data_IF_258775222235
#
_entry.id   IF_258775222235
#
_cell.length_a   1.000
_cell.length_b   1.000
_cell.length_c   1.000
_cell.angle_alpha   90.00
_cell.angle_beta   90.00
_cell.angle_gamma   90.00
#
_symmetry.space_group_name_H-M   'P 1'
#
loop_
_entity.id
_entity.type
_entity.pdbx_description
1 polymer ?
#
# COMPACT_ATOMS: atom_id res chain seq x y z
N UNK A 1 37.78 79.02 34.88
CA UNK A 1 38.63 78.25 35.63
C UNK A 1 37.40 77.20 35.89
N UNK A 2 37.31 76.31 35.40
CA UNK A 2 36.69 74.70 35.46
C UNK A 2 36.50 74.54 34.16
N UNK A 3 36.99 73.49 33.18
CA UNK A 3 37.19 72.31 31.84
C UNK A 3 36.14 71.11 32.50
N UNK A 4 35.16 71.24 32.05
CA UNK A 4 33.82 70.00 32.15
C UNK A 4 34.78 68.72 31.27
N UNK A 5 35.38 67.57 32.12
CA UNK A 5 36.03 66.28 31.17
C UNK A 5 35.16 65.45 31.30
N UNK A 6 34.38 64.84 30.13
CA UNK A 6 33.73 63.74 29.62
C UNK A 6 34.22 62.78 30.42
N UNK A 7 33.67 61.83 31.23
CA UNK A 7 33.76 60.07 31.29
C UNK A 7 33.41 59.51 30.91
N UNK A 8 33.82 58.71 29.97
CA UNK A 8 33.21 57.37 29.72
C UNK A 8 32.53 56.19 30.33
N UNK A 9 31.06 55.92 30.00
CA UNK A 9 30.94 54.54 30.78
C UNK A 9 31.70 53.25 30.51
N UNK A 10 32.00 52.93 31.04
CA UNK A 10 33.28 51.02 30.58
C UNK A 10 32.07 50.32 29.87
N UNK A 11 32.89 49.82 28.84
CA UNK A 11 32.38 48.92 27.95
C UNK A 11 31.53 47.84 28.29
N UNK A 12 30.69 47.17 27.86
CA UNK A 12 29.56 46.18 28.62
C UNK A 12 30.40 44.90 27.83
N UNK A 13 31.42 44.52 28.24
CA UNK A 13 31.71 43.24 28.24
C UNK A 13 31.47 42.16 28.52
N UNK A 14 30.20 41.23 28.47
CA UNK A 14 29.50 40.27 28.85
C UNK A 14 28.59 40.22 27.58
N UNK A 15 28.67 39.98 26.35
CA UNK A 15 28.35 39.20 25.39
C UNK A 15 28.78 37.48 25.44
N UNK A 16 28.12 37.47 26.39
CA UNK A 16 27.82 35.64 26.41
C UNK A 16 27.62 35.32 25.19
N UNK A 17 29.09 34.34 24.96
CA UNK A 17 29.64 33.29 24.34
C UNK A 17 28.80 32.64 25.07
N UNK A 18 28.69 31.31 24.16
CA UNK A 18 28.12 29.91 24.54
C UNK A 18 26.25 30.06 24.79
N UNK A 19 25.82 30.44 23.75
CA UNK A 19 24.54 28.94 23.66
C UNK A 19 24.91 28.85 21.87
N UNK A 20 25.10 27.98 21.33
CA UNK A 20 24.99 27.62 20.05
C UNK A 20 24.16 26.49 20.49
N UNK A 21 22.72 27.03 20.69
CA UNK A 21 21.43 26.19 20.97
C UNK A 21 21.10 25.10 20.34
N UNK A 22 21.34 23.79 20.72
CA UNK A 22 21.09 22.62 19.94
C UNK A 22 19.66 23.21 18.89
N UNK A 23 20.15 22.85 17.78
CA UNK A 23 18.84 23.51 17.03
C UNK A 23 17.38 22.26 17.26
N UNK A 24 16.19 23.20 17.96
CA UNK A 24 15.28 21.80 18.42
C UNK A 24 15.12 21.24 17.43
N UNK A 25 14.96 19.89 17.95
CA UNK A 25 14.54 18.67 17.43
C UNK A 25 13.65 18.55 16.30
N UNK A 26 13.97 18.48 15.26
CA UNK A 26 12.99 18.78 14.30
C UNK A 26 11.63 18.07 14.20
N UNK A 27 11.02 18.39 14.61
CA UNK A 27 9.07 17.52 14.56
C UNK A 27 8.85 17.17 13.53
N UNK A 28 8.84 15.70 13.81
CA UNK A 28 8.27 14.79 12.91
C UNK A 28 6.83 15.44 12.03
N UNK A 29 7.23 15.54 10.96
CA UNK A 29 6.02 16.11 10.07
C UNK A 29 4.59 15.03 9.68
N UNK A 30 3.66 15.21 9.93
CA UNK A 30 3.17 14.06 8.97
C UNK A 30 2.79 14.32 7.84
N UNK A 31 3.15 13.36 7.17
CA UNK A 31 2.96 13.34 6.00
C UNK A 31 1.86 12.28 5.03
N UNK A 32 1.12 13.01 4.05
CA UNK A 32 0.32 11.54 3.57
C UNK A 32 1.15 10.95 2.72
N UNK A 33 1.07 9.92 2.83
CA UNK A 33 1.68 8.68 2.05
C UNK A 33 0.51 8.06 1.25
N UNK A 34 -0.66 7.62 1.41
CA UNK A 34 -1.47 6.91 0.73
C UNK A 34 -2.66 7.55 0.57
N UNK A 35 -3.89 7.57 -0.54
CA UNK A 35 -4.84 8.23 -0.93
C UNK A 35 -5.76 7.54 -0.23
N UNK A 36 -7.30 7.91 -0.56
CA UNK A 36 -8.35 7.74 0.21
C UNK A 36 -8.81 6.18 -0.52
N UNK A 37 -8.84 6.12 -2.19
CA UNK A 37 -9.15 5.04 -2.29
C UNK A 37 -8.35 3.98 -2.44
N UNK A 38 -6.83 4.18 -2.37
CA UNK A 38 -5.76 2.82 -2.19
C UNK A 38 -6.61 1.97 -1.10
N UNK A 39 -6.87 3.01 0.19
CA UNK A 39 -7.30 2.28 1.52
C UNK A 39 -8.37 1.70 1.86
N UNK A 40 -9.44 2.40 1.44
CA UNK A 40 -10.44 1.66 1.11
C UNK A 40 -10.85 0.18 0.55
N UNK A 41 -10.02 0.56 -1.16
CA UNK A 41 -9.88 -1.08 -1.37
C UNK A 41 -8.82 -1.98 -1.00
N UNK A 42 -7.75 -1.29 -0.22
CA UNK A 42 -7.28 -2.53 0.72
C UNK A 42 -8.38 -3.18 1.82
N UNK A 43 -9.06 -2.40 2.82
CA UNK A 43 -10.00 -2.53 3.41
C UNK A 43 -10.83 -3.37 3.36
N UNK A 44 -11.56 -3.17 2.25
CA UNK A 44 -12.49 -3.99 1.73
C UNK A 44 -12.32 -5.22 0.75
N UNK A 45 -10.74 -5.54 0.20
CA UNK A 45 -10.44 -6.40 -0.18
C UNK A 45 -9.93 -7.43 1.11
N UNK A 46 -9.43 -6.96 2.21
CA UNK A 46 -9.29 -7.71 3.36
C UNK A 46 -10.60 -8.62 3.70
N UNK A 47 -11.99 -7.38 3.79
CA UNK A 47 -12.88 -8.18 4.57
C UNK A 47 -13.43 -9.00 4.16
N UNK A 48 -13.64 -8.96 2.56
CA UNK A 48 -14.38 -9.46 1.07
C UNK A 48 -13.37 -10.69 1.16
N UNK A 49 -12.23 -10.51 1.16
CA UNK A 49 -11.25 -12.17 1.23
C UNK A 49 -11.68 -12.90 2.64
N UNK A 50 -11.59 -12.23 3.71
CA UNK A 50 -12.45 -12.79 4.63
C UNK A 50 -13.72 -13.71 4.94
N UNK A 51 -14.56 -12.93 4.00
CA UNK A 51 -16.13 -13.38 3.59
C UNK A 51 -16.16 -14.57 2.68
N UNK A 52 -15.31 -14.20 2.08
CA UNK A 52 -15.26 -15.22 0.58
C UNK A 52 -14.40 -16.60 1.53
N UNK A 53 -14.07 -16.36 2.05
CA UNK A 53 -13.22 -17.69 2.64
C UNK A 53 -14.03 -18.38 3.84
N UNK A 54 -14.73 -17.71 4.74
CA UNK A 54 -15.25 -18.18 5.76
C UNK A 54 -16.41 -19.00 5.20
N UNK A 55 -17.21 -18.23 3.97
CA UNK A 55 -18.52 -18.64 3.39
C UNK A 55 -18.23 -19.96 2.52
N UNK A 56 -17.28 -20.31 1.79
CA UNK A 56 -16.77 -21.23 0.85
C UNK A 56 -16.28 -22.70 2.06
N UNK A 57 -15.79 -22.06 3.24
CA UNK A 57 -15.49 -23.34 3.88
C UNK A 57 -16.75 -24.32 4.66
N UNK A 58 -17.73 -22.84 4.92
CA UNK A 58 -18.79 -23.30 5.77
C UNK A 58 -19.89 -23.84 4.58
N UNK A 59 -19.50 -23.84 3.64
CA UNK A 59 -20.54 -24.31 2.55
C UNK A 59 -21.70 -23.07 2.03
N UNK A 60 -21.51 -22.33 2.83
CA UNK A 60 -22.68 -20.89 2.39
C UNK A 60 -21.96 -20.77 0.54
N UNK A 61 -22.82 -21.08 -0.33
CA UNK A 61 -21.85 -20.85 -1.44
C UNK A 61 -22.72 -19.89 -1.95
N UNK A 62 -23.92 -19.28 -1.78
CA UNK A 62 -24.55 -18.23 -2.42
C UNK A 62 -24.04 -16.74 -1.58
N UNK A 63 -23.21 -16.71 -0.64
CA UNK A 63 -22.29 -15.65 -0.26
C UNK A 63 -21.47 -15.88 -0.59
N UNK A 64 -20.30 -16.72 -0.63
CA UNK A 64 -19.28 -17.03 -1.42
C UNK A 64 -19.09 -16.44 -3.12
N UNK A 65 -20.31 -17.06 -3.99
CA UNK A 65 -20.59 -16.70 -5.12
C UNK A 65 -20.15 -14.64 -5.74
N UNK A 66 -21.40 -14.39 -4.37
CA UNK A 66 -21.40 -12.87 -4.32
C UNK A 66 -20.63 -12.52 -4.10
N UNK A 67 -19.97 -12.39 -2.79
CA UNK A 67 -18.65 -11.82 -2.16
C UNK A 67 -17.51 -12.30 -3.25
N UNK A 68 -17.42 -13.14 -3.96
CA UNK A 68 -16.42 -13.91 -4.72
C UNK A 68 -16.37 -13.08 -6.15
N UNK A 69 -17.42 -12.33 -6.93
CA UNK A 69 -17.97 -11.82 -7.63
C UNK A 69 -17.31 -10.13 -7.54
N UNK A 70 -17.70 -9.53 -6.11
CA UNK A 70 -17.44 -8.18 -6.03
C UNK A 70 -15.86 -8.11 -5.49
N UNK A 71 -15.51 -9.44 -4.99
CA UNK A 71 -13.65 -9.18 -4.93
C UNK A 71 -13.36 -9.29 -5.92
N UNK A 72 -13.25 -9.91 -7.65
CA UNK A 72 -12.86 -9.86 -8.63
C UNK A 72 -13.07 -8.39 -9.28
N UNK A 73 -14.40 -7.89 -9.06
CA UNK A 73 -14.43 -6.63 -9.71
C UNK A 73 -13.54 -4.67 -8.70
N UNK A 74 -12.97 -5.46 -7.12
CA UNK A 74 -12.28 -4.69 -6.55
C UNK A 74 -11.19 -5.07 -7.19
N UNK A 75 -10.18 -6.18 -7.42
CA UNK A 75 -9.17 -6.86 -7.93
C UNK A 75 -8.93 -5.97 -9.33
N UNK A 76 -10.14 -5.91 -10.37
CA UNK A 76 -9.71 -5.73 -11.03
C UNK A 76 -9.73 -4.28 -11.12
N UNK A 77 -10.30 -3.85 -10.27
CA UNK A 77 -10.73 -1.70 -10.20
C UNK A 77 -9.37 -2.13 -9.62
N UNK A 78 -8.64 -2.22 -8.74
CA UNK A 78 -7.23 -2.19 -8.05
C UNK A 78 -5.66 -2.11 -8.84
N UNK A 79 -5.92 -3.06 -9.55
CA UNK A 79 -4.90 -3.02 -10.97
C UNK A 79 -5.37 -2.20 -12.01
N UNK A 80 -6.02 -1.52 -12.00
CA UNK A 80 -6.29 -0.46 -13.16
C UNK A 80 -5.95 0.59 -12.54
N UNK A 81 -6.19 1.02 -11.21
CA UNK A 81 -5.98 2.03 -10.18
C UNK A 81 -4.83 1.78 -10.52
N UNK A 82 -3.50 1.06 -10.14
CA UNK A 82 -2.10 0.72 -10.24
C UNK A 82 -1.60 1.41 -11.48
N UNK A 83 -2.37 1.59 -12.20
CA UNK A 83 -1.89 2.60 -13.54
C UNK A 83 -1.94 3.88 -13.70
N UNK A 84 -3.21 4.23 -13.13
CA UNK A 84 -3.73 5.09 -13.63
C UNK A 84 -3.70 6.30 -12.33
N UNK A 85 -3.81 5.73 -11.03
CA UNK A 85 -4.00 6.40 -9.91
C UNK A 85 -3.35 7.28 -9.49
N UNK A 86 -3.35 7.60 -8.01
CA UNK A 86 -2.39 8.37 -7.27
C UNK A 86 -0.83 7.39 -6.87
N UNK A 87 -0.03 8.75 -7.17
CA UNK A 87 1.70 8.47 -6.77
C UNK A 87 1.98 7.21 -6.27
N UNK A 88 1.17 7.34 -4.61
CA UNK A 88 1.20 5.71 -3.82
C UNK A 88 0.88 4.73 -4.34
N UNK A 89 -0.20 4.72 -5.51
CA UNK A 89 -1.27 3.40 -5.87
C UNK A 89 -0.02 2.93 -7.33
N UNK A 90 0.65 3.80 -7.95
CA UNK A 90 1.15 3.65 -9.39
C UNK A 90 2.35 2.45 -8.94
N UNK A 91 2.09 0.83 -9.83
CA UNK A 91 3.70 0.31 -9.90
C UNK A 91 4.56 1.05 -10.09
N UNK A 92 4.54 1.78 -11.47
CA UNK A 92 6.36 1.93 -11.35
C UNK A 92 6.77 3.00 -9.94
N UNK A 93 5.96 3.38 -9.56
CA UNK A 93 6.53 4.48 -8.22
C UNK A 93 6.91 3.29 -7.08
N UNK A 94 6.29 2.08 -6.93
CA UNK A 94 6.49 0.70 -5.75
C UNK A 94 7.58 0.11 -6.24
N UNK A 95 6.86 -0.48 -7.45
CA UNK A 95 7.85 -2.00 -7.66
C UNK A 95 9.62 -1.46 -8.12
N UNK A 96 9.94 -2.45 -7.42
CA UNK A 96 11.82 -2.03 -7.71
C UNK A 96 12.28 -3.24 -8.23
N UNK A 97 13.65 -2.74 -8.85
CA UNK A 97 14.09 -3.99 -10.12
C UNK A 97 14.79 -4.77 -8.98
N UNK A 98 14.89 -6.37 -9.38
CA UNK A 98 15.59 -7.41 -8.40
C UNK A 98 16.93 -7.23 -7.78
N UNK A 99 17.76 -6.26 -8.24
CA UNK A 99 18.70 -6.19 -7.65
C UNK A 99 18.75 -5.49 -6.40
N UNK A 100 17.79 -4.01 -6.40
CA UNK A 100 17.65 -3.40 -5.12
C UNK A 100 16.60 -3.86 -4.22
N UNK A 101 16.41 -5.17 -4.70
CA UNK A 101 15.35 -5.68 -3.60
C UNK A 101 16.50 -7.00 -2.98
N UNK A 102 16.95 -6.92 -3.65
CA UNK A 102 18.53 -8.38 -2.83
C UNK A 102 18.94 -6.93 -1.91
N UNK A 103 19.46 -5.99 -2.46
CA UNK A 103 20.44 -5.03 -1.67
C UNK A 103 19.81 -4.61 -0.53
N UNK A 104 18.26 -4.44 -0.84
CA UNK A 104 17.40 -4.05 0.45
C UNK A 104 17.61 -5.25 1.83
N UNK A 105 17.77 -6.77 1.01
CA UNK A 105 17.36 -7.99 2.32
C UNK A 105 18.77 -8.19 2.68
N UNK A 106 20.10 -7.65 2.17
CA UNK A 106 21.71 -7.70 2.65
C UNK A 106 21.22 -6.49 3.45
N UNK A 107 20.92 -5.40 4.07
CA UNK A 107 21.03 -4.25 4.57
C UNK A 107 20.23 -3.64 5.35
N UNK A 108 19.41 -4.70 5.33
CA UNK A 108 17.61 -4.12 6.16
C UNK A 108 17.58 -4.89 7.56
N UNK A 109 17.75 -6.00 7.41
CA UNK A 109 18.16 -7.15 8.47
C UNK A 109 19.00 -6.94 9.58
N UNK A 110 20.55 -6.53 8.63
CA UNK A 110 21.46 -5.93 9.87
C UNK A 110 21.12 -4.85 10.55
N UNK A 111 20.16 -3.76 10.17
CA UNK A 111 19.82 -2.22 11.27
C UNK A 111 18.51 -2.81 11.68
N UNK A 112 18.23 -2.28 12.65
CA UNK A 112 17.30 -1.95 13.68
C UNK A 112 16.19 -0.29 12.75
N UNK A 113 16.97 0.30 12.38
CA UNK A 113 16.83 1.83 11.82
C UNK A 113 15.48 1.48 10.52
N UNK A 114 14.60 2.46 10.91
CA UNK A 114 13.04 2.66 10.46
C UNK A 114 13.60 3.06 8.74
N UNK A 115 12.74 1.86 7.92
CA UNK A 115 12.97 2.40 6.47
C UNK A 115 12.19 3.59 5.89
N UNK A 116 13.23 4.28 5.49
CA UNK A 116 13.12 5.52 4.67
C UNK A 116 12.32 5.47 3.42
N UNK A 117 12.15 4.47 2.82
CA UNK A 117 11.25 4.75 2.02
C UNK A 117 9.62 4.96 2.14
N UNK A 118 9.44 6.20 1.26
CA UNK A 118 7.97 7.15 1.35
C UNK A 118 7.31 5.80 0.68
N UNK A 119 6.10 5.27 1.53
CA UNK A 119 4.82 4.07 0.52
C UNK A 119 5.33 2.80 0.51
N UNK A 120 5.92 2.30 -0.13
CA UNK A 120 6.27 0.61 0.05
C UNK A 120 7.95 0.74 0.01
N UNK A 121 8.45 -0.31 1.18
CA UNK A 121 10.31 -0.66 0.83
C UNK A 121 9.85 -1.60 -0.11
N UNK A 122 10.97 -2.24 -0.74
CA UNK A 122 10.97 -3.06 -1.72
C UNK A 122 10.63 -4.05 -1.97
N UNK A 123 10.49 -4.93 -0.40
CA UNK A 123 10.35 -5.82 0.12
C UNK A 123 8.59 -6.08 -0.31
N UNK A 124 8.12 -4.51 0.61
CA UNK A 124 6.63 -4.64 0.75
C UNK A 124 6.34 -4.44 -0.60
N UNK A 125 6.44 -3.78 -1.42
CA UNK A 125 6.18 -3.34 -2.99
C UNK A 125 5.87 -4.98 -3.86
N UNK A 126 6.89 -5.69 -3.66
CA UNK A 126 7.17 -7.15 -4.24
C UNK A 126 5.43 -7.74 -3.50
N UNK A 127 5.53 -7.71 -2.41
CA UNK A 127 4.44 -8.37 -1.48
C UNK A 127 2.99 -7.96 -2.29
N UNK A 128 3.01 -6.91 -2.31
CA UNK A 128 1.47 -6.35 -3.34
C UNK A 128 1.57 -6.74 -3.83
N UNK A 129 2.46 -7.02 -5.25
CA UNK A 129 2.18 -7.02 -6.29
C UNK A 129 1.97 -8.78 -6.56
N UNK A 130 2.96 -9.50 -6.11
CA UNK A 130 2.56 -11.15 -5.44
C UNK A 130 0.96 -11.40 -5.33
N UNK A 131 0.82 -10.61 -3.97
CA UNK A 131 -0.71 -10.69 -3.38
C UNK A 131 -1.76 -10.31 -4.55
N UNK A 132 -1.56 -9.30 -5.44
CA UNK A 132 -2.42 -9.06 -6.60
C UNK A 132 -2.53 -10.15 -7.48
N UNK A 133 -1.46 -10.42 -7.72
CA UNK A 133 -1.43 -11.26 -8.98
C UNK A 133 -2.33 -12.98 -8.42
N UNK A 134 -1.56 -13.63 -7.58
CA UNK A 134 -2.54 -14.84 -7.05
C UNK A 134 -3.29 -14.84 -6.61
N UNK A 135 -4.11 -13.12 -5.98
CA UNK A 135 -5.19 -12.75 -5.90
C UNK A 135 -6.24 -13.07 -7.26
N UNK A 136 -5.81 -12.01 -8.53
CA UNK A 136 -6.16 -12.16 -9.77
C UNK A 136 -6.30 -13.49 -10.21
N UNK A 137 -5.03 -14.56 -10.15
CA UNK A 137 -5.38 -16.09 -10.60
C UNK A 137 -6.50 -16.52 -9.94
N UNK A 138 -6.53 -16.35 -8.64
CA UNK A 138 -7.61 -17.39 -7.67
C UNK A 138 -9.03 -16.67 -8.15
N UNK A 139 -9.01 -15.67 -8.34
CA UNK A 139 -10.73 -14.79 -8.74
C UNK A 139 -11.24 -15.36 -10.30
N UNK A 140 -9.95 -15.33 -11.27
CA UNK A 140 -10.11 -16.05 -12.21
C UNK A 140 -10.73 -17.58 -12.44
N UNK A 141 -10.02 -17.95 -11.26
CA UNK A 141 -10.46 -19.91 -11.15
C UNK A 141 -11.63 -19.45 -10.81
N UNK A 142 -12.15 -19.04 -9.43
CA UNK A 142 -13.58 -19.00 -9.45
C UNK A 142 -14.36 -18.68 -10.06
N UNK A 143 -14.46 -18.10 -11.18
CA UNK A 143 -14.81 -17.29 -11.99
C UNK A 143 -15.69 -18.38 -13.18
N UNK A 144 -14.26 -19.49 -13.74
CA UNK A 144 -14.62 -20.38 -14.50
C UNK A 144 -14.57 -22.18 -13.35
N UNK A 145 -14.86 -21.77 -12.17
CA UNK A 145 -14.85 -22.82 -11.71
C UNK A 145 -15.91 -24.25 -11.76
N UNK A 146 -16.37 -25.19 -11.65
CA UNK A 146 -17.77 -25.94 -11.55
C UNK A 146 -17.31 -26.65 -10.47
N UNK A 147 -18.45 -27.14 -9.51
CA UNK A 147 -18.72 -28.10 -8.46
C UNK A 147 -19.44 -29.22 -9.48
N UNK A 148 -19.17 -30.67 -8.92
CA UNK A 148 -19.34 -31.71 -9.04
C UNK A 148 -20.80 -32.25 -9.58
N UNK A 149 -21.73 -31.40 -8.36
CA UNK A 149 -22.91 -31.62 -8.78
C UNK A 149 -23.75 -30.10 -9.15
N UNK A 150 -22.87 -28.99 -9.86
CA UNK A 150 -22.97 -28.35 -10.31
C UNK A 150 -24.27 -27.37 -9.44
N UNK A 151 -24.19 -27.25 -8.52
CA UNK A 151 -25.07 -26.32 -7.10
C UNK A 151 -24.10 -25.27 -6.94
N UNK A 152 -22.82 -25.39 -7.36
CA UNK A 152 -22.03 -23.35 -7.13
C UNK A 152 -20.94 -23.67 -8.36
N UNK A 153 -21.54 -23.13 -9.11
CA UNK A 153 -20.67 -22.97 -10.53
C UNK A 153 -20.10 -21.03 -11.06
N UNK A 154 -19.12 -20.94 -11.16
CA UNK A 154 -18.62 -19.80 -11.85
C UNK A 154 -19.91 -19.29 -12.66
N UNK A 155 -19.53 -18.01 -12.91
CA UNK A 155 -20.42 -16.82 -13.60
C UNK A 155 -19.60 -17.25 -15.23
N UNK A 156 -18.58 -18.26 -15.22
CA UNK A 156 -18.44 -18.39 -16.93
C UNK A 156 -17.78 -20.01 -16.98
N UNK A 157 -17.83 -20.62 -16.09
CA UNK A 157 -17.91 -21.83 -15.99
C UNK A 157 -18.14 -22.84 -17.17
N UNK A 158 -19.56 -22.32 -18.41
CA UNK A 158 -19.69 -22.56 -19.01
C UNK A 158 -18.83 -22.01 -20.36
N UNK A 159 -17.48 -21.37 -21.00
CA UNK A 159 -17.24 -21.19 -21.47
C UNK A 159 -15.75 -22.13 -21.76
N UNK A 160 -15.82 -23.18 -20.79
CA UNK A 160 -14.83 -24.27 -21.00
C UNK A 160 -15.18 -25.45 -20.77
N UNK A 161 -14.48 -26.72 -21.13
CA UNK A 161 -15.44 -27.81 -21.12
C UNK A 161 -15.44 -28.17 -19.19
N UNK A 162 -16.40 -29.64 -19.07
CA UNK A 162 -16.74 -29.80 -17.92
C UNK A 162 -15.70 -30.10 -16.67
N UNK A 163 -14.48 -31.16 -17.25
CA UNK A 163 -13.09 -31.70 -16.94
C UNK A 163 -12.32 -30.07 -16.38
N UNK A 164 -12.17 -29.39 -17.07
CA UNK A 164 -11.37 -28.23 -17.04
C UNK A 164 -11.84 -27.32 -15.88
N UNK A 165 -13.48 -27.14 -15.69
CA UNK A 165 -14.29 -26.20 -15.10
C UNK A 165 -13.86 -27.10 -13.48
N UNK A 166 -13.66 -28.84 -13.59
CA UNK A 166 -13.71 -29.60 -12.73
C UNK A 166 -12.14 -29.16 -11.96
N UNK A 167 -11.23 -29.31 -12.92
CA UNK A 167 -9.69 -28.86 -12.64
C UNK A 167 -9.50 -27.10 -11.96
N UNK A 168 -9.89 -26.22 -12.75
CA UNK A 168 -10.04 -25.00 -12.15
C UNK A 168 -10.89 -24.63 -10.24
N UNK A 169 -11.73 -25.52 -10.21
CA UNK A 169 -12.00 -25.61 -9.00
C UNK A 169 -11.53 -26.28 -7.63
N UNK A 170 -10.28 -27.26 -8.07
CA UNK A 170 -9.08 -27.93 -7.27
C UNK A 170 -8.42 -26.93 -7.28
N UNK A 171 -8.05 -26.30 -8.05
CA UNK A 171 -6.66 -25.15 -8.24
C UNK A 171 -7.18 -23.89 -7.58
N UNK A 172 -8.63 -23.74 -7.55
CA UNK A 172 -9.28 -22.39 -6.97
C UNK A 172 -9.24 -23.12 -5.21
N UNK A 173 -9.58 -24.15 -4.45
CA UNK A 173 -9.09 -24.12 -3.66
C UNK A 173 -7.81 -24.31 -3.11
N UNK A 174 -6.88 -24.68 -4.08
CA UNK A 174 -5.36 -25.13 -3.37
C UNK A 174 -4.40 -23.81 -3.70
N UNK A 175 -4.87 -22.12 -4.51
CA UNK A 175 -4.81 -20.89 -4.82
C UNK A 175 -5.13 -20.22 -3.66
N UNK A 176 -6.57 -20.73 -2.84
CA UNK A 176 -6.91 -19.98 -1.76
C UNK A 176 -6.03 -20.71 -0.33
N UNK A 177 -5.26 -21.44 -0.09
CA UNK A 177 -4.57 -22.41 0.98
C UNK A 177 -3.24 -21.36 0.43
N UNK A 178 -2.56 -20.91 -0.60
CA UNK A 178 -1.44 -20.22 -0.68
C UNK A 178 -1.76 -18.54 -0.54
N UNK A 179 -2.92 -18.50 -0.55
CA UNK A 179 -3.06 -17.16 -0.06
C UNK A 179 -3.32 -16.61 1.21
N UNK A 180 -3.99 -17.75 1.89
CA UNK A 180 -4.02 -18.20 3.69
C UNK A 180 -2.40 -17.61 3.96
N UNK A 181 -1.02 -18.67 3.44
CA UNK A 181 0.25 -18.65 3.90
C UNK A 181 0.59 -16.93 3.63
N UNK A 182 0.06 -16.53 2.33
CA UNK A 182 0.91 -15.17 1.99
C UNK A 182 0.33 -13.74 3.05
N UNK A 183 -1.18 -13.86 3.38
CA UNK A 183 -2.02 -13.18 3.77
C UNK A 183 -0.90 -13.38 5.60
N UNK A 184 -0.76 -14.71 6.26
CA UNK A 184 -0.34 -14.94 7.46
C UNK A 184 0.97 -14.11 7.28
N UNK A 185 1.68 -14.61 6.70
CA UNK A 185 3.04 -13.67 6.31
C UNK A 185 3.09 -12.17 6.65
N UNK A 186 2.21 -11.30 5.60
CA UNK A 186 1.97 -9.98 5.48
C UNK A 186 1.42 -9.59 6.96
N UNK A 187 1.03 -10.22 7.86
CA UNK A 187 0.07 -9.82 9.48
C UNK A 187 1.97 -10.22 9.83
N UNK A 188 2.60 -11.37 9.85
CA UNK A 188 3.61 -11.23 10.40
C UNK A 188 4.76 -10.34 9.97
N UNK A 189 4.54 -9.56 8.73
CA UNK A 189 5.53 -8.76 8.65
C UNK A 189 4.90 -7.06 9.06
N UNK A 190 3.77 -7.22 9.37
CA UNK A 190 2.64 -5.75 9.89
C UNK A 190 3.59 -5.59 11.68
N UNK A 191 3.22 -6.72 12.13
CA UNK A 191 3.85 -7.01 13.39
C UNK A 191 5.17 -6.98 13.74
N UNK A 192 5.93 -7.99 13.10
CA UNK A 192 7.25 -7.27 12.74
C UNK A 192 7.87 -5.76 12.57
N UNK A 193 7.67 -5.26 12.03
CA UNK A 193 7.17 -3.75 11.43
C UNK A 193 6.75 -2.88 13.07
N UNK A 194 5.68 -3.32 14.09
CA UNK A 194 5.02 -2.74 15.25
C UNK A 194 6.11 -3.25 16.29
N UNK A 195 6.44 -4.21 16.18
CA UNK A 195 7.07 -4.17 17.29
C UNK A 195 9.07 -4.14 17.33
N UNK A 196 9.13 -4.60 16.45
CA UNK A 196 10.81 -4.25 15.82
C UNK A 196 11.35 -3.08 15.43
N UNK A 197 10.49 -2.98 14.65
CA UNK A 197 10.88 -1.86 13.88
C UNK A 197 10.33 -0.36 14.76
N UNK A 198 9.06 -0.46 15.80
CA UNK A 198 8.39 0.41 15.96
C UNK A 198 7.91 1.05 14.86
N UNK A 199 7.16 0.41 13.81
CA UNK A 199 6.61 1.21 12.57
C UNK A 199 5.22 1.03 13.10
N UNK A 200 4.46 2.30 12.99
CA UNK A 200 3.11 1.79 12.93
C UNK A 200 2.39 1.74 11.51
N UNK A 201 2.43 0.47 10.70
CA UNK A 201 2.17 0.89 9.65
C UNK A 201 -0.09 0.38 9.27
N UNK A 202 0.06 0.16 10.39
CA UNK A 202 -1.67 -0.37 10.62
C UNK A 202 -1.98 1.14 10.13
N UNK A 203 -1.68 1.86 11.75
CA UNK A 203 -2.02 3.42 11.62
C UNK A 203 -2.01 4.10 10.19
N UNK A 204 -0.83 3.82 9.69
CA UNK A 204 -0.16 4.60 8.18
C UNK A 204 -1.54 4.18 7.26
N UNK A 205 -1.92 2.93 7.23
CA UNK A 205 -3.01 2.61 6.60
C UNK A 205 -4.54 3.05 6.62
N UNK A 206 -4.39 3.03 7.98
CA UNK A 206 -5.66 4.10 8.47
C UNK A 206 -6.09 4.98 7.81
N UNK A 207 -5.27 5.47 8.63
CA UNK A 207 -5.27 7.46 8.72
C UNK A 207 -4.64 7.99 6.88
N UNK A 208 -4.23 7.35 6.25
CA UNK A 208 -2.62 7.46 5.01
C UNK A 208 -1.72 8.19 5.37
N UNK A 209 -1.19 8.52 6.74
CA UNK A 209 0.09 9.78 7.09
C UNK A 209 0.79 8.96 8.12
N UNK A 210 1.78 8.84 7.48
CA UNK A 210 2.94 8.61 8.11
C UNK A 210 3.97 9.93 8.96
N UNK A 211 4.62 9.80 10.07
CA UNK A 211 5.44 10.59 10.29
C UNK A 211 7.06 10.27 9.78
N UNK A 212 7.48 11.80 8.88
CA UNK A 212 8.75 11.35 8.69
C UNK A 212 9.83 12.17 9.18
N UNK A 213 10.50 11.99 10.02
CA UNK A 213 11.64 12.40 10.82
C UNK A 213 12.15 13.58 9.58
N UNK A 214 12.50 14.91 9.98
CA UNK A 214 13.14 15.35 8.80
C UNK A 214 14.49 15.39 8.81
N UNK A 215 15.14 14.67 8.01
CA UNK A 215 16.58 14.40 7.80
C UNK A 215 17.16 15.44 8.04
N UNK A 216 18.12 15.50 9.39
CA UNK A 216 18.68 16.76 9.24
C UNK A 216 20.38 16.71 8.44
N UNK A 217 20.38 16.39 7.51
CA UNK A 217 21.11 15.74 6.12
C UNK A 217 21.29 17.81 5.35
N UNK A 218 21.44 18.76 5.52
CA UNK A 218 21.13 20.52 5.66
C UNK A 218 21.90 21.07 6.34
N UNK A 219 23.10 20.49 7.36
CA UNK A 219 23.96 21.36 7.97
C UNK A 219 25.70 20.68 7.41
N UNK A 220 26.14 21.63 7.11
CA UNK A 220 27.63 22.42 6.77
C UNK A 220 28.17 21.28 6.20
N UNK A 221 28.11 21.38 4.69
CA UNK A 221 29.27 21.91 3.43
C UNK A 221 29.43 23.10 4.30
N UNK A 222 30.88 22.88 4.17
CA UNK A 222 31.48 24.35 5.18
C UNK A 222 32.14 25.64 3.27
N UNK A 223 31.07 25.52 2.45
CA UNK A 223 30.52 26.37 1.57
C UNK A 223 29.28 27.34 1.86
N UNK A 224 29.07 28.45 2.32
CA UNK A 224 28.17 29.46 1.88
C UNK A 224 26.88 28.88 1.10
N UNK A 225 27.03 27.99 -0.06
CA UNK A 225 25.64 27.70 -0.72
C UNK A 225 25.12 27.30 0.21
N UNK A 226 23.52 27.79 0.64
CA UNK A 226 22.60 27.13 1.49
C UNK A 226 21.82 25.93 0.22
N UNK A 227 22.32 24.80 0.60
CA UNK A 227 21.59 23.87 -0.48
C UNK A 227 20.11 23.76 0.21
N UNK A 228 19.45 24.17 -0.25
CA UNK A 228 17.64 23.63 -0.14
C UNK A 228 17.62 22.65 0.35
N UNK A 229 16.96 21.75 1.55
CA UNK A 229 16.80 20.41 1.95
C UNK A 229 16.04 19.79 0.39
N UNK A 230 16.65 18.88 0.04
CA UNK A 230 15.89 17.83 -1.03
C UNK A 230 14.53 17.77 -0.52
N UNK A 231 13.32 18.33 -0.81
CA UNK A 231 12.28 18.12 -0.53
C UNK A 231 11.87 17.32 -2.04
N UNK A 232 11.60 16.33 -1.47
CA UNK A 232 11.14 14.89 -2.26
C UNK A 232 9.90 15.67 -2.68
N UNK A 233 9.41 15.62 -4.47
CA UNK A 233 8.32 16.14 -4.37
C UNK A 233 7.23 15.35 -4.39
N UNK A 234 6.08 16.84 -3.97
CA UNK A 234 5.28 16.49 -2.94
C UNK A 234 4.03 15.23 -3.93
N UNK A 235 3.56 14.02 -3.51
CA UNK A 235 3.09 12.92 -3.97
C UNK A 235 1.63 13.93 -4.62
N UNK A 236 1.34 13.51 -5.77
CA UNK A 236 -0.07 13.53 -6.78
C UNK A 236 -0.41 12.74 -6.30
N UNK A 237 -1.68 13.30 -5.75
CA UNK A 237 -3.15 12.44 -5.16
C UNK A 237 -4.22 13.15 -6.51
N UNK A 238 -4.56 11.64 -6.85
CA UNK A 238 -5.98 11.41 -8.05
C UNK A 238 -7.18 11.97 -6.75
N UNK A 239 -8.28 12.41 -7.69
CA UNK A 239 -9.79 12.78 -6.97
C UNK A 239 -10.15 11.26 -6.56
N UNK A 240 -10.43 11.26 -5.26
CA UNK A 240 -11.82 10.21 -4.78
C UNK A 240 -13.05 10.00 -6.04
N UNK A 241 -13.20 11.15 -6.71
CA UNK A 241 -14.10 10.61 -7.64
C UNK A 241 -13.95 10.07 -8.90
N UNK A 242 -12.25 10.15 -9.03
CA UNK A 242 -11.99 9.07 -10.40
C UNK A 242 -12.44 7.66 -10.61
N UNK A 243 -11.86 7.53 -9.26
CA UNK A 243 -11.70 6.22 -8.55
C UNK A 243 -13.06 6.00 -8.25
N UNK A 244 -14.04 6.20 -7.75
CA UNK A 244 -15.36 5.87 -8.02
C UNK A 244 -16.20 5.75 -9.03
N UNK A 245 -15.46 6.45 -10.17
CA UNK A 245 -16.26 6.11 -11.78
C UNK A 245 -15.24 5.05 -12.05
N UNK A 246 -14.07 4.72 -11.79
CA UNK A 246 -13.23 3.50 -12.49
C UNK A 246 -14.42 2.26 -11.55
N UNK A 247 -14.21 2.26 -10.56
CA UNK A 247 -15.19 1.04 -9.48
C UNK A 247 -16.72 0.61 -10.49
N UNK A 248 -17.24 1.88 -10.77
CA UNK A 248 -18.68 1.87 -11.51
C UNK A 248 -18.53 1.41 -12.97
N UNK A 249 -17.55 1.63 -13.88
CA UNK A 249 -17.08 1.04 -14.94
C UNK A 249 -17.16 -0.07 -15.10
N UNK A 250 -15.97 -0.82 -14.45
CA UNK A 250 -15.42 -2.02 -13.80
C UNK A 250 -16.88 -2.54 -13.74
N UNK A 251 -17.39 -2.47 -12.41
CA UNK A 251 -18.63 -3.54 -12.22
C UNK A 251 -19.73 -3.23 -13.51
N UNK A 252 -19.90 -2.35 -14.15
CA UNK A 252 -21.06 -2.41 -15.31
C UNK A 252 -20.75 -3.63 -16.17
N UNK A 253 -19.34 -3.08 -16.77
CA UNK A 253 -18.50 -4.17 -17.62
C UNK A 253 -18.65 -5.54 -17.10
N UNK A 254 -18.05 -5.61 -16.22
CA UNK A 254 -18.26 -7.20 -15.45
C UNK A 254 -19.68 -7.64 -15.68
N UNK A 255 -20.66 -7.06 -15.04
CA UNK A 255 -22.04 -7.47 -15.19
C UNK A 255 -22.86 -7.45 -16.31
N UNK A 256 -22.35 -6.60 -16.81
CA UNK A 256 -23.14 -6.76 -18.43
C UNK A 256 -22.37 -7.51 -19.25
N UNK A 257 -20.74 -7.70 -19.19
CA UNK A 257 -20.31 -8.80 -19.99
C UNK A 257 -21.00 -9.89 -19.59
N UNK A 258 -21.53 -10.05 -18.27
CA UNK A 258 -21.85 -11.47 -17.58
C UNK A 258 -23.35 -11.65 -18.82
N UNK A 259 -24.28 -10.68 -18.54
CA UNK A 259 -25.94 -10.92 -19.13
C UNK A 259 -26.09 -10.59 -19.99
N UNK A 260 -24.82 -10.73 -21.15
CA UNK A 260 -24.47 -10.59 -22.30
C UNK A 260 -24.12 -12.19 -22.75
N UNK A 261 -23.40 -12.16 -22.05
CA UNK A 261 -22.81 -13.90 -22.09
C UNK A 261 -23.93 -14.99 -21.75
N UNK A 262 -24.45 -14.57 -21.20
CA UNK A 262 -25.96 -15.58 -20.62
C UNK A 262 -26.96 -15.64 -22.03
N UNK A 263 -27.29 -14.18 -22.33
CA UNK A 263 -28.33 -14.76 -23.34
C UNK A 263 -27.96 -15.38 -24.84
N UNK A 264 -26.95 -15.73 -24.88
CA UNK A 264 -26.60 -16.81 -25.88
C UNK A 264 -26.33 -18.52 -25.41
N UNK A 265 -26.63 -18.69 -24.28
CA UNK A 265 -27.12 -20.12 -23.80
C UNK A 265 -28.73 -20.35 -24.14
#
# INVERSE_FOLDING_TARGET
MKADAERSPPSNESRKADDKGTPPPLRAIPLRIWDRPTRIFHWLLALLFALCYLSGDRGYFEIHLVAGQVLAILVLTRILWGFIGSDSALFRNFLRPPREIVAYLSQSFLRSQPDRAIGHNPLGGLAVALMLLLLSVHCALGILAENVDGYASGPLSFLIDYEAALEAAKWHEETAQALLVLVALHLAAIAFHLLYKRENLTRAMLTGRAAIEPTAEGEASGDGSTTHPSITPPLRFVSDLRALILLILVALSVFGGFALAQRFL
#
